data_IF_624601002788
#
_entry.id   IF_624601002788
#
_cell.length_a   1.000
_cell.length_b   1.000
_cell.length_c   1.000
_cell.angle_alpha   90.00
_cell.angle_beta   90.00
_cell.angle_gamma   90.00
#
_symmetry.space_group_name_H-M   'P 1'
#
loop_
_entity.id
_entity.type
_entity.pdbx_description
1 polymer ?
#
# COMPACT_ATOMS: atom_id res chain seq x y z
N UNK A 1 -28.62 11.05 7.26
CA UNK A 1 -28.12 9.97 7.78
C UNK A 1 -26.89 10.51 7.72
N UNK A 2 -25.97 10.68 8.75
CA UNK A 2 -24.65 11.22 7.97
C UNK A 2 -23.95 9.27 8.59
N UNK A 3 -23.59 9.14 6.81
CA UNK A 3 -22.78 7.85 7.33
C UNK A 3 -21.21 8.15 7.59
N UNK A 4 -20.46 7.64 8.83
CA UNK A 4 -19.33 8.04 9.02
C UNK A 4 -18.76 7.21 8.23
N UNK A 5 -17.63 8.25 7.48
CA UNK A 5 -16.91 7.31 6.16
C UNK A 5 -15.87 6.56 7.43
N UNK A 6 -16.11 5.70 7.44
CA UNK A 6 -14.81 4.80 8.09
C UNK A 6 -14.83 3.42 7.53
N UNK A 7 -13.48 3.61 6.78
CA UNK A 7 -12.92 2.32 6.24
C UNK A 7 -11.93 1.18 6.85
N UNK A 8 -12.28 0.46 7.14
CA UNK A 8 -11.74 -1.13 7.69
C UNK A 8 -10.60 -1.34 7.03
N UNK A 9 -9.17 -1.14 6.85
CA UNK A 9 -8.25 -1.63 6.32
C UNK A 9 -7.53 -3.07 7.19
N UNK A 10 -7.03 -3.83 6.19
CA UNK A 10 -6.38 -4.82 6.65
C UNK A 10 -4.89 -4.80 6.10
N UNK A 11 -3.65 -5.03 6.71
CA UNK A 11 -1.92 -4.62 6.18
C UNK A 11 -1.40 -6.25 6.54
N UNK A 12 -1.01 -7.24 5.57
CA UNK A 12 -1.00 -8.43 5.88
C UNK A 12 0.26 -8.53 5.49
N UNK A 13 1.38 -8.43 6.58
CA UNK A 13 2.75 -8.34 6.91
C UNK A 13 3.04 -10.02 7.07
N UNK A 14 3.15 -10.25 6.31
CA UNK A 14 3.80 -11.51 5.61
C UNK A 14 5.09 -11.74 5.12
N UNK A 15 5.47 -13.12 5.49
CA UNK A 15 6.87 -13.87 4.91
C UNK A 15 6.88 -14.88 4.05
N UNK A 16 7.37 -13.90 2.65
CA UNK A 16 7.48 -14.96 1.37
C UNK A 16 8.59 -15.29 1.20
N UNK A 17 8.39 -16.52 0.06
CA UNK A 17 10.03 -17.65 0.11
C UNK A 17 10.08 -16.77 -1.73
N UNK A 18 11.21 -16.35 -1.74
CA UNK A 18 11.56 -15.88 -2.96
C UNK A 18 11.56 -17.38 -4.47
N UNK A 19 10.69 -17.12 -5.12
CA UNK A 19 10.88 -18.24 -6.32
C UNK A 19 9.69 -19.24 -6.10
N UNK A 20 8.96 -19.43 -5.12
CA UNK A 20 7.43 -20.09 -4.20
C UNK A 20 6.35 -19.18 -5.12
N UNK A 21 6.22 -19.21 -5.89
CA UNK A 21 4.62 -18.49 -6.52
C UNK A 21 3.74 -19.02 -6.10
N UNK A 22 3.37 -20.47 -6.17
CA UNK A 22 2.24 -21.35 -5.55
C UNK A 22 2.02 -21.05 -4.20
N UNK A 23 3.42 -21.52 -3.37
CA UNK A 23 3.09 -20.98 -1.74
C UNK A 23 3.04 -19.86 -1.68
N UNK A 24 3.54 -18.96 -1.96
CA UNK A 24 3.01 -17.65 -2.05
C UNK A 24 1.89 -17.19 -2.17
N UNK A 25 1.41 -17.94 -3.07
CA UNK A 25 -0.55 -17.54 -3.55
C UNK A 25 -1.37 -18.01 -2.83
N UNK A 26 -1.04 -19.64 -2.20
CA UNK A 26 -2.02 -19.95 -0.93
C UNK A 26 -1.79 -19.11 0.06
N UNK A 27 -0.54 -18.35 0.37
CA UNK A 27 -0.30 -17.70 1.55
C UNK A 27 -1.94 -16.54 1.59
N UNK A 28 -1.26 -15.80 0.46
CA UNK A 28 -2.36 -14.91 0.13
C UNK A 28 -3.73 -15.11 0.02
N UNK A 29 -4.20 -15.98 0.10
CA UNK A 29 -5.35 -16.64 0.24
C UNK A 29 -6.21 -16.50 1.38
N UNK A 30 -5.05 -17.54 2.22
CA UNK A 30 -5.34 -17.73 3.60
C UNK A 30 -5.39 -16.43 4.44
N UNK A 31 -4.47 -15.34 3.78
CA UNK A 31 -4.28 -13.63 4.54
C UNK A 31 -5.82 -13.19 3.89
N UNK A 32 -6.38 -13.01 2.89
CA UNK A 32 -7.58 -12.76 2.32
C UNK A 32 -8.46 -12.77 3.20
N UNK A 33 -8.70 -14.24 3.28
CA UNK A 33 -9.80 -15.06 4.25
C UNK A 33 -9.95 -14.73 5.84
N UNK A 34 -8.48 -14.50 6.19
CA UNK A 34 -8.43 -13.80 7.39
C UNK A 34 -8.91 -12.52 8.12
N UNK A 35 -8.34 -11.58 6.72
CA UNK A 35 -8.99 -10.29 6.74
C UNK A 35 -10.63 -9.90 6.74
N UNK A 36 -11.08 -10.86 5.59
CA UNK A 36 -12.63 -10.92 5.33
C UNK A 36 -13.26 -11.36 6.71
N UNK A 37 -12.72 -12.09 7.62
CA UNK A 37 -13.34 -12.77 8.61
C UNK A 37 -13.54 -11.48 9.86
N UNK A 38 -12.60 -10.53 9.80
CA UNK A 38 -12.31 -9.44 10.70
C UNK A 38 -13.09 -8.23 9.87
N UNK A 39 -14.14 -8.82 8.85
CA UNK A 39 -14.64 -7.17 8.22
C UNK A 39 -13.80 -6.21 7.56
N UNK A 40 -12.65 -6.51 7.29
CA UNK A 40 -12.17 -5.86 6.26
C UNK A 40 -12.78 -5.28 5.04
N UNK A 41 -12.21 -4.18 4.20
CA UNK A 41 -12.90 -3.74 3.17
C UNK A 41 -11.78 -3.77 2.23
N UNK A 42 -10.16 -3.36 2.83
CA UNK A 42 -9.58 -3.61 2.27
C UNK A 42 -8.03 -4.39 2.80
N UNK A 43 -7.68 -5.65 1.98
CA UNK A 43 -6.25 -6.19 2.57
C UNK A 43 -5.28 -5.48 1.35
N UNK A 44 -3.97 -5.66 1.97
CA UNK A 44 -2.91 -5.55 1.66
C UNK A 44 -1.76 -6.18 1.71
N UNK A 45 -1.19 -6.57 0.66
CA UNK A 45 0.21 -7.40 0.86
C UNK A 45 1.48 -6.66 0.13
N UNK A 46 2.66 -7.05 0.99
CA UNK A 46 3.67 -6.24 0.28
C UNK A 46 4.12 -6.71 -0.90
N UNK A 47 4.91 -5.49 -1.28
CA UNK A 47 5.48 -5.43 -2.98
C UNK A 47 6.26 -6.87 -2.99
N UNK A 48 5.98 -7.05 -4.45
CA UNK A 48 5.89 -8.54 -4.76
C UNK A 48 6.26 -9.96 -3.89
N UNK A 49 4.88 -9.57 -3.10
CA UNK A 49 4.49 -10.26 -2.37
C UNK A 49 4.27 -12.21 -3.23
N UNK A 50 3.72 -12.18 -4.30
CA UNK A 50 3.52 -13.40 -5.08
C UNK A 50 4.90 -13.73 -5.63
N UNK A 51 6.06 -13.03 -6.11
CA UNK A 51 7.36 -13.70 -6.25
C UNK A 51 8.18 -13.76 -5.47
N UNK A 52 8.06 -13.23 -4.40
CA UNK A 52 8.92 -12.75 -3.07
C UNK A 52 9.89 -12.03 -3.67
N UNK A 53 10.40 -11.36 -2.32
CA UNK A 53 11.55 -10.16 -2.64
C UNK A 53 12.93 -10.33 -2.08
N UNK A 54 14.11 -9.77 -3.06
CA UNK A 54 13.99 -9.93 -4.42
C UNK A 54 14.17 -10.95 -5.51
N UNK A 55 13.22 -11.03 -6.32
CA UNK A 55 13.41 -12.09 -7.10
C UNK A 55 14.64 -12.16 -8.18
N UNK A 56 15.47 -11.33 -8.24
CA UNK A 56 16.33 -10.99 -9.26
C UNK A 56 16.66 -11.71 -10.56
N UNK A 57 17.51 -12.62 -10.74
CA UNK A 57 17.62 -13.37 -11.89
C UNK A 57 16.23 -13.92 -12.25
N UNK A 58 15.36 -14.45 -11.27
CA UNK A 58 14.41 -15.09 -11.89
C UNK A 58 13.71 -14.73 -12.48
N UNK A 59 13.23 -13.03 -12.28
CA UNK A 59 13.01 -12.17 -13.54
C UNK A 59 13.26 -12.49 -14.94
N UNK A 60 14.22 -12.88 -15.75
CA UNK A 60 15.03 -13.30 -16.54
C UNK A 60 14.11 -14.85 -17.49
N UNK A 61 13.03 -15.01 -16.41
CA UNK A 61 13.04 -16.52 -17.06
C UNK A 61 11.19 -16.60 -17.55
N UNK A 62 10.97 -16.55 -18.72
CA UNK A 62 9.60 -16.51 -18.47
C UNK A 62 8.54 -17.13 -18.37
N UNK A 63 9.00 -18.45 -17.70
CA UNK A 63 8.19 -19.55 -17.13
C UNK A 63 7.98 -18.79 -15.77
N UNK A 64 8.62 -18.31 -14.96
CA UNK A 64 8.87 -17.70 -13.57
C UNK A 64 8.10 -16.53 -13.77
N UNK A 65 7.39 -15.84 -14.83
CA UNK A 65 6.40 -14.59 -14.87
C UNK A 65 5.38 -14.90 -15.32
N UNK A 66 5.56 -16.37 -16.00
CA UNK A 66 3.75 -16.67 -16.56
C UNK A 66 3.31 -17.30 -15.22
N UNK A 67 4.29 -18.24 -14.28
CA UNK A 67 3.71 -19.15 -13.03
C UNK A 67 3.58 -17.40 -12.37
N UNK A 68 3.54 -16.73 -12.24
CA UNK A 68 3.26 -15.41 -11.43
C UNK A 68 1.80 -14.77 -11.95
N UNK A 69 1.93 -15.02 -13.25
CA UNK A 69 0.48 -14.36 -13.63
C UNK A 69 -0.85 -15.03 -13.41
N UNK A 70 -0.47 -16.78 -13.96
CA UNK A 70 -1.42 -17.57 -13.84
C UNK A 70 -1.79 -17.66 -11.74
N UNK A 71 -1.01 -17.65 -11.09
CA UNK A 71 -1.34 -17.86 -9.20
C UNK A 71 -2.03 -16.34 -9.43
N UNK A 72 -1.90 -14.91 -9.87
CA UNK A 72 -2.37 -14.17 -9.90
C UNK A 72 -3.98 -14.29 -10.00
N UNK A 73 -4.20 -14.55 -11.50
CA UNK A 73 -5.83 -14.63 -11.80
C UNK A 73 -6.32 -15.83 -10.80
N UNK A 74 -5.95 -16.74 -10.18
CA UNK A 74 -6.40 -17.62 -9.41
C UNK A 74 -6.58 -16.93 -8.18
N UNK A 75 -5.92 -16.35 -7.55
CA UNK A 75 -6.07 -14.95 -6.30
C UNK A 75 -7.39 -13.69 -6.51
N UNK A 76 -7.03 -13.14 -8.10
CA UNK A 76 -8.20 -12.71 -8.42
C UNK A 76 -9.51 -13.43 -8.54
N UNK A 77 -9.97 -14.60 -9.30
CA UNK A 77 -11.10 -15.70 -9.02
C UNK A 77 -11.58 -15.88 -7.77
N UNK A 78 -10.67 -15.61 -6.70
CA UNK A 78 -11.10 -16.15 -5.01
C UNK A 78 -11.31 -14.45 -4.52
N UNK A 79 -10.77 -13.53 -4.94
CA UNK A 79 -11.16 -12.44 -4.09
C UNK A 79 -13.01 -11.51 -4.32
N UNK A 80 -13.47 -11.84 -3.17
CA UNK A 80 -14.51 -12.06 -3.09
C UNK A 80 -15.02 -11.44 -1.55
N UNK A 81 -16.09 -9.96 -1.45
CA UNK A 81 -16.38 -9.15 -0.53
C UNK A 81 -15.28 -8.44 0.05
N UNK A 82 -14.53 -8.65 -0.47
CA UNK A 82 -13.06 -7.30 -0.63
C UNK A 82 -12.16 -6.99 -1.56
N UNK A 83 -11.55 -5.79 -0.92
CA UNK A 83 -10.99 -5.33 -2.15
C UNK A 83 -9.49 -5.85 -1.54
N UNK A 84 -8.48 -6.33 -2.90
CA UNK A 84 -7.55 -6.94 -2.28
C UNK A 84 -6.29 -6.34 -3.01
N UNK A 85 -4.96 -5.81 -2.29
CA UNK A 85 -4.19 -5.07 -3.31
C UNK A 85 -2.38 -5.84 -2.95
N UNK A 86 -2.16 -6.62 -3.92
CA UNK A 86 -0.81 -7.52 -4.20
C UNK A 86 -0.16 -7.27 -4.93
N UNK A 87 1.28 -7.14 -4.54
CA UNK A 87 2.54 -7.13 -4.90
C UNK A 87 2.93 -7.96 -5.98
N UNK A 88 2.84 -7.97 -7.57
CA UNK A 88 3.23 -9.10 -7.98
C UNK A 88 4.38 -8.34 -9.27
N UNK A 89 4.27 -8.95 -10.45
CA UNK A 89 5.38 -9.00 -11.61
C UNK A 89 4.26 -8.72 -12.58
N UNK A 90 4.12 -7.54 -13.28
CA UNK A 90 3.51 -7.56 -14.31
C UNK A 90 4.31 -7.74 -15.60
N UNK A 91 3.25 -7.94 -17.16
CA UNK A 91 3.87 -7.85 -18.35
C UNK A 91 2.72 -7.31 -18.99
N UNK A 92 3.47 -6.02 -19.82
CA UNK A 92 3.19 -5.47 -20.57
C UNK A 92 3.85 -5.23 -21.35
N UNK A 93 4.43 -5.85 -22.74
CA UNK A 93 5.21 -5.62 -23.41
C UNK A 93 6.91 -6.07 -23.00
N UNK A 94 7.25 -5.59 -21.24
CA UNK A 94 7.93 -5.56 -20.56
C UNK A 94 7.38 -6.19 -19.37
N UNK A 95 8.18 -6.09 -18.27
CA UNK A 95 7.77 -6.59 -16.94
C UNK A 95 7.90 -4.86 -16.26
N UNK A 96 6.90 -5.00 -15.14
CA UNK A 96 6.46 -4.19 -14.28
C UNK A 96 6.94 -4.40 -12.56
N UNK A 97 7.27 -3.92 -11.94
CA UNK A 97 7.19 -4.06 -10.35
C UNK A 97 5.85 -3.37 -10.26
N UNK A 98 4.69 -4.27 -9.79
CA UNK A 98 3.42 -3.60 -9.74
C UNK A 98 2.47 -4.52 -8.79
N UNK A 99 1.42 -3.26 -8.49
CA UNK A 99 0.50 -3.93 -7.51
C UNK A 99 -1.17 -4.24 -7.80
N UNK A 100 -1.65 -5.46 -8.24
CA UNK A 100 -3.11 -5.61 -8.64
C UNK A 100 -3.90 -5.28 -7.45
N UNK A 101 -4.99 -4.47 -8.33
CA UNK A 101 -6.26 -4.32 -7.45
C UNK A 101 -7.30 -5.21 -7.66
N UNK A 102 -7.91 -5.93 -6.88
CA UNK A 102 -8.49 -7.33 -7.21
C UNK A 102 -10.21 -7.04 -6.21
N UNK A 103 -11.45 -6.96 -6.63
CA UNK A 103 -12.39 -7.41 -6.29
C UNK A 103 -13.48 -7.97 -6.45
N UNK A 104 -14.05 -8.71 -6.04
CA UNK A 104 -15.14 -9.46 -6.38
C UNK A 104 -15.15 -10.19 -8.06
N UNK A 105 -13.80 -10.94 -7.85
CA UNK A 105 -13.50 -12.02 -8.79
C UNK A 105 -12.87 -11.16 -10.13
N UNK A 106 -12.58 -9.96 -10.26
CA UNK A 106 -12.23 -9.32 -11.74
C UNK A 106 -10.57 -8.35 -11.08
N UNK A 107 -9.94 -8.18 -11.56
CA UNK A 107 -8.61 -7.59 -11.77
C UNK A 107 -8.93 -5.82 -11.94
N UNK A 108 -9.29 -4.87 -10.94
CA UNK A 108 -10.32 -3.96 -11.68
C UNK A 108 -9.52 -2.57 -11.85
N UNK A 109 -7.79 -2.72 -11.66
CA UNK A 109 -6.51 -2.02 -12.41
C UNK A 109 -5.02 -2.59 -11.77
N UNK A 110 -3.98 -1.94 -12.54
CA UNK A 110 -3.11 -2.59 -11.87
C UNK A 110 -1.92 -1.35 -11.86
N UNK A 111 -1.49 -1.18 -10.98
CA UNK A 111 -0.50 0.27 -10.39
C UNK A 111 0.88 -0.57 -10.63
N UNK A 112 1.67 0.19 -11.46
CA UNK A 112 3.45 0.10 -11.76
C UNK A 112 3.97 0.96 -10.95
N UNK A 113 5.12 0.13 -10.34
CA UNK A 113 5.81 0.97 -9.74
C UNK A 113 6.94 2.49 -10.34
N UNK A 114 6.95 3.92 -10.24
CA UNK A 114 7.00 4.94 -10.84
C UNK A 114 8.57 4.92 -10.63
N UNK A 115 8.82 5.14 -9.40
CA UNK A 115 10.30 5.09 -9.03
C UNK A 115 11.05 3.85 -8.83
N UNK A 116 12.34 3.29 -9.55
CA UNK A 116 12.68 2.26 -9.29
C UNK A 116 13.85 2.48 -9.10
N UNK A 117 14.66 2.31 -7.99
CA UNK A 117 15.86 2.48 -6.97
C UNK A 117 17.13 1.74 -7.59
N UNK A 118 17.88 2.23 -7.72
CA UNK A 118 19.32 1.61 -8.22
C UNK A 118 20.41 2.21 -7.81
N UNK A 119 20.21 1.89 -6.30
CA UNK A 119 21.20 2.37 -5.29
C UNK A 119 21.26 1.18 -4.01
N UNK A 120 22.37 1.54 -3.58
CA UNK A 120 23.02 0.67 -2.32
C UNK A 120 22.44 -1.01 -2.82
N UNK A 121 21.50 -1.81 -2.27
CA UNK A 121 21.06 -3.32 -2.51
C UNK A 121 20.37 -3.27 -3.12
N UNK A 122 19.60 -2.08 -4.34
CA UNK A 122 18.49 -2.32 -4.89
C UNK A 122 19.30 -2.08 -6.51
N UNK A 123 18.19 -3.00 -7.32
CA UNK A 123 18.75 -3.20 -8.96
C UNK A 123 17.50 -2.77 -9.61
N UNK A 124 16.26 -2.50 -8.91
CA UNK A 124 14.95 -2.53 -9.49
C UNK A 124 15.13 -2.04 -11.27
N UNK A 125 15.88 -0.96 -11.29
CA UNK A 125 15.88 -0.71 -12.93
C UNK A 125 16.62 -1.23 -14.10
N UNK A 126 17.69 -2.72 -13.45
CA UNK A 126 17.84 -3.19 -14.42
C UNK A 126 17.24 -4.54 -14.92
N UNK A 127 15.90 -4.62 -14.12
CA UNK A 127 14.48 -5.94 -14.83
C UNK A 127 13.54 -4.85 -14.41
N UNK A 128 13.27 -3.86 -14.36
CA UNK A 128 11.63 -3.43 -14.77
C UNK A 128 11.79 -2.08 -15.52
N UNK A 129 10.36 -2.33 -16.22
CA UNK A 129 10.22 -0.82 -17.05
C UNK A 129 9.44 0.28 -15.51
N UNK A 130 10.02 1.68 -15.78
CA UNK A 130 8.80 2.28 -14.79
C UNK A 130 7.59 2.55 -15.49
N UNK A 131 6.30 2.75 -14.40
CA UNK A 131 5.43 2.75 -14.12
C UNK A 131 5.40 4.27 -14.97
N UNK A 132 4.07 4.60 -15.52
CA UNK A 132 3.47 5.81 -16.01
C UNK A 132 1.69 6.64 -15.86
N UNK A 133 1.16 6.01 -14.56
CA UNK A 133 -0.16 6.39 -14.45
C UNK A 133 0.10 6.33 -13.14
N UNK A 134 -1.03 6.97 -11.92
CA UNK A 134 -1.40 7.18 -10.72
C UNK A 134 -2.70 6.89 -10.74
N UNK A 135 -3.54 5.87 -10.87
CA UNK A 135 -4.62 5.28 -10.23
C UNK A 135 -5.07 5.60 -9.22
N UNK A 136 -6.07 5.94 -8.92
CA UNK A 136 -7.14 6.38 -7.47
C UNK A 136 -8.36 5.49 -7.26
N UNK A 137 -8.68 4.93 -6.20
CA UNK A 137 -9.84 3.79 -6.33
C UNK A 137 -11.06 4.73 -5.49
N UNK A 138 -11.92 4.81 -6.33
CA UNK A 138 -13.33 5.51 -5.53
C UNK A 138 -13.67 4.62 -4.89
N UNK A 139 -14.08 4.32 -3.70
CA UNK A 139 -14.97 3.33 -2.82
C UNK A 139 -15.73 4.37 -2.58
N UNK A 140 -17.07 4.00 -1.17
CA UNK A 140 -18.08 4.19 -0.74
C UNK A 140 -17.23 5.27 0.08
N UNK A 141 -17.03 6.46 0.42
CA UNK A 141 -17.11 7.13 1.04
C UNK A 141 -15.36 7.81 1.31
N UNK A 142 -14.93 7.09 0.54
CA UNK A 142 -12.84 7.33 0.74
C UNK A 142 -12.57 6.83 -0.64
N UNK A 143 -11.75 8.30 -1.18
CA UNK A 143 -10.81 7.84 -1.99
C UNK A 143 -9.47 7.50 -1.60
N UNK A 144 -8.84 5.94 -2.55
CA UNK A 144 -8.10 5.45 -2.48
C UNK A 144 -6.96 5.37 -3.20
N UNK A 145 -5.08 6.13 -2.82
CA UNK A 145 -3.99 5.68 -3.80
C UNK A 145 -3.74 4.82 -3.37
N UNK A 146 -2.66 3.92 -4.36
CA UNK A 146 -1.63 2.87 -4.02
C UNK A 146 -0.26 3.23 -5.32
N UNK A 147 0.75 3.15 -3.82
CA UNK A 147 1.80 3.26 -4.40
C UNK A 147 3.05 1.98 -4.02
N UNK A 148 4.11 2.24 -4.37
CA UNK A 148 5.49 0.53 -4.40
C UNK A 148 6.31 1.69 -3.33
N UNK A 149 6.57 1.36 -2.71
CA UNK A 149 7.84 1.31 -1.54
C UNK A 149 8.55 2.85 -2.19
N UNK A 150 9.50 2.93 -3.22
CA UNK A 150 10.70 3.98 -3.20
C UNK A 150 9.71 5.16 -3.43
N UNK A 151 8.41 5.03 -4.44
CA UNK A 151 7.24 6.02 -5.04
C UNK A 151 6.96 7.03 -3.49
N UNK A 152 6.96 6.48 -2.04
CA UNK A 152 6.53 7.79 -0.85
C UNK A 152 7.63 8.08 -0.53
N UNK A 153 8.74 7.74 -1.29
CA UNK A 153 10.49 8.62 -1.12
C UNK A 153 10.23 10.12 -1.01
N UNK A 154 9.71 10.04 -2.39
CA UNK A 154 9.77 11.25 -2.95
C UNK A 154 8.67 12.69 -2.70
N UNK A 155 8.82 13.51 -2.31
CA UNK A 155 7.42 14.44 -1.86
C UNK A 155 6.94 14.78 -3.04
N UNK A 156 7.50 14.84 -4.76
CA UNK A 156 6.46 15.27 -5.59
C UNK A 156 6.33 14.15 -6.73
N UNK A 157 6.54 13.32 -5.67
CA UNK A 157 5.53 12.01 -6.43
C UNK A 157 4.72 11.36 -6.83
N UNK A 158 4.56 10.15 -7.17
CA UNK A 158 2.76 9.66 -6.94
C UNK A 158 1.58 9.62 -5.63
N UNK A 159 2.37 9.75 -4.55
CA UNK A 159 1.67 10.11 -3.60
C UNK A 159 1.04 11.20 -3.75
N UNK A 160 2.38 12.48 -4.06
CA UNK A 160 1.98 13.91 -4.16
C UNK A 160 0.79 13.63 -4.90
N UNK A 161 0.38 13.43 -6.42
CA UNK A 161 -0.19 13.69 -7.18
C UNK A 161 -1.73 13.14 -7.31
N UNK A 162 -1.49 11.35 -6.34
CA UNK A 162 -2.69 10.98 -5.96
C UNK A 162 -3.51 11.69 -5.01
N UNK A 163 -2.66 12.40 -3.98
CA UNK A 163 -3.22 13.09 -3.09
C UNK A 163 -3.68 14.45 -3.44
N UNK A 164 -3.44 14.99 -4.50
CA UNK A 164 -3.54 16.50 -4.92
C UNK A 164 -4.73 16.78 -5.81
N UNK A 165 -4.37 16.01 -6.94
CA UNK A 165 -5.00 15.77 -8.32
C UNK A 165 -5.83 14.67 -8.23
N UNK A 166 -5.98 13.50 -7.64
CA UNK A 166 -6.81 12.61 -7.58
C UNK A 166 -7.78 12.36 -5.97
N UNK A 167 -7.48 13.48 -5.42
CA UNK A 167 -8.24 14.01 -4.39
C UNK A 167 -8.31 12.41 -3.36
N UNK A 168 -7.47 11.69 -3.37
CA UNK A 168 -7.06 10.25 -2.24
C UNK A 168 -7.01 11.03 -0.97
N UNK A 169 -7.54 10.61 0.02
CA UNK A 169 -7.49 10.46 1.24
C UNK A 169 -7.03 9.57 1.76
N UNK A 170 -6.68 8.51 1.29
CA UNK A 170 -5.60 7.11 2.11
C UNK A 170 -4.64 7.11 1.09
N UNK A 171 -3.44 6.40 1.56
CA UNK A 171 -2.59 6.18 0.54
C UNK A 171 -1.93 4.80 1.24
N UNK A 172 -1.94 4.06 0.32
CA UNK A 172 -1.43 2.45 0.41
C UNK A 172 -0.40 2.57 0.01
N UNK A 173 0.58 2.36 1.04
CA UNK A 173 2.39 1.96 0.13
C UNK A 173 2.55 0.36 0.53
N UNK A 174 2.71 -0.16 -0.36
CA UNK A 174 3.27 -1.62 -0.16
C UNK A 174 4.30 -1.51 -0.77
N UNK A 175 5.58 -2.51 0.12
CA UNK A 175 6.49 -2.34 0.65
C UNK A 175 7.48 -3.56 0.88
N UNK A 176 8.87 -3.36 -0.17
CA UNK A 176 10.02 -4.67 0.59
C UNK A 176 11.00 -3.78 1.31
N UNK A 177 11.09 -3.02 2.20
CA UNK A 177 11.85 -2.11 2.86
C UNK A 177 12.74 -2.89 3.51
N UNK A 178 14.15 -2.97 2.99
CA UNK A 178 15.31 -3.82 4.01
C UNK A 178 15.60 -2.95 5.47
N UNK A 179 15.84 -3.73 6.44
CA UNK A 179 16.14 -3.64 7.48
C UNK A 179 17.67 -3.02 7.80
N UNK A 180 17.94 -1.75 8.50
CA UNK A 180 19.17 -1.51 8.64
C UNK A 180 18.94 -0.79 10.24
N UNK A 181 20.14 -1.32 10.75
CA UNK A 181 20.30 -0.23 12.55
C UNK A 181 19.89 1.30 11.83
N UNK A 182 18.96 1.37 12.91
CA UNK A 182 18.92 3.31 13.04
C UNK A 182 17.89 3.38 11.18
N UNK A 183 17.34 2.32 10.80
CA UNK A 183 16.45 3.40 9.83
C UNK A 183 14.77 3.22 9.92
N UNK A 184 14.22 2.61 11.33
CA UNK A 184 13.16 2.14 12.12
C UNK A 184 12.72 3.57 12.02
N UNK A 185 13.16 4.59 12.68
CA UNK A 185 13.21 6.40 13.17
C UNK A 185 13.01 7.25 11.74
N UNK A 186 14.19 6.93 10.69
CA UNK A 186 13.69 7.37 9.31
C UNK A 186 12.96 7.47 8.66
N UNK A 187 12.37 5.87 8.72
CA UNK A 187 11.37 5.69 8.12
C UNK A 187 10.09 6.05 8.71
N UNK A 188 9.70 6.17 10.04
CA UNK A 188 8.18 6.45 10.64
C UNK A 188 8.60 8.10 10.64
N UNK A 189 9.76 8.91 10.58
CA UNK A 189 9.36 10.33 10.52
C UNK A 189 9.51 10.86 8.80
N UNK A 190 9.65 10.24 7.67
CA UNK A 190 9.53 10.10 6.32
C UNK A 190 8.07 9.81 6.11
N UNK A 191 7.66 9.15 6.70
CA UNK A 191 5.95 8.49 6.08
C UNK A 191 4.48 9.38 7.15
N UNK A 192 5.91 9.68 8.51
CA UNK A 192 4.83 11.17 9.26
C UNK A 192 4.83 12.09 8.07
N UNK A 193 5.68 12.78 7.58
CA UNK A 193 6.16 14.26 7.11
C UNK A 193 5.33 13.61 5.62
N UNK A 194 5.08 12.48 5.44
CA UNK A 194 3.92 12.73 3.80
C UNK A 194 2.93 12.58 4.50
N UNK A 195 2.35 12.01 5.45
CA UNK A 195 0.90 12.80 6.07
C UNK A 195 0.09 13.30 5.88
N UNK A 196 1.39 14.24 6.76
CA UNK A 196 0.90 15.53 7.35
C UNK A 196 0.90 16.43 5.84
N UNK A 197 1.79 16.35 5.10
CA UNK A 197 2.02 17.65 3.84
C UNK A 197 1.44 17.07 3.24
N UNK A 198 0.66 15.96 2.72
CA UNK A 198 -0.30 16.27 1.87
C UNK A 198 -1.84 15.66 2.42
N UNK A 199 -2.19 15.79 3.48
CA UNK A 199 -2.59 15.52 4.34
C UNK A 199 -4.07 14.57 3.99
N UNK A 200 -3.28 13.14 4.20
CA UNK A 200 -3.73 11.84 3.63
C UNK A 200 -3.55 11.10 4.92
N UNK A 201 -3.87 10.06 4.84
CA UNK A 201 -3.82 8.62 6.06
C UNK A 201 -3.13 7.89 5.32
N UNK A 202 -1.99 7.83 5.83
CA UNK A 202 -0.89 6.47 5.21
C UNK A 202 -0.58 5.52 5.53
N UNK A 203 -1.02 4.37 5.03
CA UNK A 203 -0.75 3.23 5.27
C UNK A 203 0.35 2.46 4.96
N UNK A 204 1.36 1.84 5.37
CA UNK A 204 2.34 1.61 5.05
C UNK A 204 2.61 0.01 5.39
N UNK A 205 2.62 -0.89 4.59
CA UNK A 205 2.64 -2.59 4.27
C UNK A 205 4.17 -2.75 4.37
N UNK A 206 4.62 -3.12 5.12
CA UNK A 206 5.81 -3.88 4.65
C UNK A 206 6.12 -5.40 5.22
N UNK A 207 7.22 -5.79 4.17
CA UNK A 207 7.44 -7.27 4.10
C UNK A 207 7.98 -7.86 5.36
N UNK A 208 7.49 -8.87 5.72
CA UNK A 208 8.81 -9.59 7.20
C UNK A 208 9.64 -10.86 6.45
N UNK A 209 10.80 -11.09 7.07
CA UNK A 209 12.01 -12.19 6.68
C UNK A 209 13.18 -12.26 6.03
N UNK A 210 13.95 -12.75 5.27
CA UNK A 210 14.93 -12.68 5.18
C UNK A 210 15.35 -13.42 3.76
N UNK A 211 15.96 -12.55 2.85
CA UNK A 211 16.82 -13.53 1.75
C UNK A 211 17.94 -12.90 1.47
N UNK A 212 18.65 -13.72 1.03
CA UNK A 212 20.03 -13.60 1.13
C UNK A 212 20.62 -12.73 2.30
N UNK A 213 21.64 -11.97 2.16
CA UNK A 213 21.92 -10.63 2.82
C UNK A 213 21.09 -9.56 3.07
N UNK A 214 19.50 -9.64 2.58
CA UNK A 214 18.62 -8.64 3.32
C UNK A 214 17.63 -9.17 4.20
N UNK A 215 17.02 -8.82 5.19
CA UNK A 215 16.60 -8.81 6.45
C UNK A 215 15.18 -7.58 6.21
N UNK A 216 13.88 -8.01 6.47
CA UNK A 216 12.92 -7.19 6.32
C UNK A 216 12.31 -7.24 7.55
N UNK A 217 12.28 -6.33 8.41
CA UNK A 217 11.45 -6.12 9.52
C UNK A 217 10.44 -5.85 9.92
N UNK A 218 9.57 -5.93 9.10
CA UNK A 218 7.98 -5.40 8.99
C UNK A 218 7.76 -4.42 9.60
N UNK A 219 7.24 -3.99 10.53
CA UNK A 219 7.32 -2.69 11.10
C UNK A 219 6.12 -1.77 10.50
N UNK A 220 5.39 -2.42 9.85
CA UNK A 220 4.51 -1.98 8.71
C UNK A 220 3.46 -0.54 10.03
N UNK A 221 3.25 0.42 9.36
CA UNK A 221 2.87 1.50 10.18
C UNK A 221 1.59 2.19 9.62
N UNK A 222 0.27 3.13 10.15
CA UNK A 222 -0.45 3.47 9.69
C UNK A 222 -0.03 5.46 10.72
N UNK A 223 -0.13 6.22 9.39
CA UNK A 223 -0.26 7.92 10.22
C UNK A 223 -1.36 7.94 9.73
N UNK A 224 -2.69 9.14 10.70
CA UNK A 224 -3.19 10.06 10.26
C UNK A 224 -3.02 10.67 9.15
N UNK A 225 -3.72 11.88 9.38
CA UNK A 225 -3.36 13.37 8.15
C UNK A 225 -2.94 14.38 8.93
N UNK A 226 -2.74 14.09 10.58
CA UNK A 226 -1.48 14.90 11.02
C UNK A 226 -0.30 14.61 11.08
N UNK A 227 -0.02 12.98 10.57
CA UNK A 227 1.10 12.71 10.72
C UNK A 227 1.46 12.08 12.24
N UNK A 228 0.32 11.83 13.08
CA UNK A 228 0.44 10.88 14.26
C UNK A 228 0.29 9.45 13.62
N UNK A 229 1.00 8.58 14.36
CA UNK A 229 1.21 7.18 14.64
C UNK A 229 -0.27 6.45 14.89
N UNK A 230 -0.74 5.86 14.21
CA UNK A 230 -2.73 5.32 14.72
C UNK A 230 -2.12 4.02 14.72
N UNK A 231 -1.40 2.89 14.56
CA UNK A 231 -1.04 1.14 14.09
C UNK A 231 0.34 1.03 14.03
N UNK A 232 0.40 -0.13 14.22
CA UNK A 232 2.25 -0.18 14.52
C UNK A 232 1.70 -2.26 14.28
N UNK A 233 2.26 -2.58 13.15
CA UNK A 233 3.15 -4.02 13.36
C UNK A 233 4.10 -4.64 14.09
N UNK A 234 4.11 -5.73 14.61
CA UNK A 234 5.06 -6.63 14.89
C UNK A 234 6.53 -6.29 14.10
N UNK A 235 7.51 -6.26 14.37
CA UNK A 235 8.76 -6.12 14.15
C UNK A 235 9.09 -7.68 14.02
N UNK A 236 9.66 -8.19 13.26
CA UNK A 236 10.80 -9.34 12.71
C UNK A 236 9.33 -10.80 13.17
N UNK A 237 8.22 -10.28 13.01
CA UNK A 237 6.93 -11.50 12.90
C UNK A 237 5.76 -10.84 12.10
N UNK A 238 5.06 -11.76 11.49
CA UNK A 238 4.33 -12.04 10.95
C UNK A 238 2.81 -11.38 11.47
N UNK A 239 2.44 -10.32 11.27
CA UNK A 239 1.38 -10.00 11.39
C UNK A 239 0.24 -9.20 10.71
N UNK A 240 -1.16 -9.39 10.75
CA UNK A 240 -2.56 -8.66 10.15
C UNK A 240 -2.92 -7.47 11.75
N UNK A 241 -2.22 -5.97 10.76
CA UNK A 241 -2.46 -5.17 11.51
C UNK A 241 -4.50 -4.63 10.85
N UNK A 242 -5.13 -4.55 11.28
CA UNK A 242 -6.24 -3.85 11.18
C UNK A 242 -6.68 -2.74 11.72
N UNK A 243 -7.19 -2.07 10.98
CA UNK A 243 -7.34 -0.48 11.49
C UNK A 243 -8.99 -0.01 10.94
N UNK A 244 -9.64 0.89 11.78
CA UNK A 244 -10.89 2.06 11.35
C UNK A 244 -10.49 2.94 11.36
N UNK A 245 -10.09 3.29 9.55
CA UNK A 245 -9.76 4.65 9.58
C UNK A 245 -10.74 5.60 9.23
N UNK A 246 -10.49 7.00 9.85
CA UNK A 246 -11.74 8.18 9.95
C UNK A 246 -11.64 8.98 8.75
N UNK A 247 -11.93 8.34 7.53
CA UNK A 247 -11.79 9.18 5.99
C UNK A 247 -12.52 10.77 6.70
N UNK A 248 -13.34 10.69 6.98
CA UNK A 248 -14.00 11.84 7.37
C UNK A 248 -12.99 13.06 8.10
N UNK A 249 -12.25 12.88 8.98
CA UNK A 249 -11.18 13.90 9.52
C UNK A 249 -10.04 14.10 8.40
N UNK A 250 -9.69 13.32 7.65
CA UNK A 250 -8.64 14.43 6.10
C UNK A 250 -9.62 15.18 5.51
N UNK A 251 -10.74 15.53 5.24
CA UNK A 251 -11.90 16.33 4.81
C UNK A 251 -11.97 17.52 5.56
N UNK A 252 -12.50 17.48 6.78
CA UNK A 252 -12.42 18.08 7.44
C UNK A 252 -10.99 19.23 7.71
N UNK A 253 -9.99 18.11 8.18
CA UNK A 253 -8.48 19.15 8.06
C UNK A 253 -8.05 20.05 6.41
N UNK A 254 -8.73 19.50 5.21
CA UNK A 254 -8.78 19.92 3.97
C UNK A 254 -9.49 21.14 3.84
N UNK A 255 -10.64 21.13 4.45
CA UNK A 255 -11.33 22.35 4.28
C UNK A 255 -10.92 23.71 5.80
N UNK A 256 -9.94 23.46 6.29
CA UNK A 256 -9.07 24.18 7.17
C UNK A 256 -7.94 24.55 6.87
N UNK A 257 -7.33 23.98 5.34
CA UNK A 257 -6.07 24.63 4.80
C UNK A 257 -5.93 24.98 3.68
N UNK A 258 -5.58 26.70 3.45
CA UNK A 258 -5.78 27.04 2.45
C UNK A 258 -4.78 26.80 1.38
N UNK A 259 -3.96 26.42 1.59
CA UNK A 259 -2.45 26.02 0.92
C UNK A 259 -2.80 25.32 0.33
N UNK A 260 -3.52 23.87 0.14
CA UNK A 260 -3.98 23.02 -0.89
C UNK A 260 -4.64 23.73 -1.78
N UNK A 261 -5.67 24.44 -2.03
CA UNK A 261 -6.46 25.00 -2.83
C UNK A 261 -5.55 25.77 -3.90
N UNK A 262 -4.45 27.16 -3.02
CA UNK A 262 -3.31 26.98 -3.91
C UNK A 262 -2.62 26.15 -4.99
N UNK A 263 -1.96 25.28 -4.11
CA UNK A 263 -1.80 24.05 -4.69
C UNK A 263 -2.14 24.11 -6.10
N UNK A 264 -3.30 23.60 -6.06
CA UNK A 264 -3.96 23.38 -7.20
C UNK A 264 -4.40 24.13 -8.22
N UNK A 265 -3.75 25.26 -8.32
CA UNK A 265 -3.49 26.57 -9.43
C UNK A 265 -2.38 26.09 -9.69
N UNK A 266 -1.41 26.24 -9.13
CA UNK A 266 0.06 26.27 -9.68
C UNK A 266 0.10 25.65 -10.91
N UNK A 267 0.43 26.29 -12.14
CA UNK A 267 0.73 25.42 -13.28
C UNK A 267 1.99 24.97 -13.29
N UNK A 268 1.58 23.71 -13.88
CA UNK A 268 3.10 22.41 -13.62
C UNK A 268 2.90 21.71 -12.56
N UNK A 269 2.40 21.75 -11.68
CA UNK A 269 2.12 21.19 -10.08
C UNK A 269 0.78 19.88 -10.17
N UNK A 270 0.24 19.78 -11.48
CA UNK A 270 -0.49 18.48 -11.69
C UNK A 270 0.11 17.80 -12.41
N UNK A 271 1.43 17.56 -12.43
CA UNK A 271 2.40 15.98 -12.65
C UNK A 271 2.52 15.70 -13.85
N UNK A 272 3.34 14.89 -14.31
CA UNK A 272 3.62 14.29 -15.18
C UNK A 272 3.07 13.26 -15.77
N UNK A 273 2.33 12.78 -14.09
CA UNK A 273 1.56 11.26 -14.31
C UNK A 273 0.21 11.29 -14.32
N UNK A 274 -0.25 10.78 -15.43
CA UNK A 274 -2.04 11.23 -15.66
C UNK A 274 -3.03 10.24 -14.01
N UNK A 275 -3.91 10.75 -13.58
CA UNK A 275 -4.34 10.43 -12.48
C UNK A 275 -5.88 9.46 -13.63
N UNK A 276 -6.30 8.26 -13.14
CA UNK A 276 -7.42 7.65 -13.16
C UNK A 276 -8.15 7.54 -12.50
N UNK A 277 -9.44 7.37 -12.61
CA UNK A 277 -10.58 6.82 -11.70
C UNK A 277 -11.16 5.49 -11.84
N UNK A 278 -11.16 5.00 -11.16
CA UNK A 278 -11.19 3.34 -10.75
C UNK A 278 -12.72 3.38 -9.90
N UNK A 279 -13.85 2.48 -10.34
CA UNK A 279 -14.79 2.72 -9.31
C UNK A 279 -14.44 1.00 -8.34
N UNK A 280 -14.44 1.44 -7.35
CA UNK A 280 -14.84 -0.11 -6.50
C UNK A 280 -16.12 -0.24 -6.10
N UNK A 281 -16.51 -1.44 -6.05
CA UNK A 281 -17.94 -1.37 -5.52
C UNK A 281 -18.05 -1.41 -3.78
N UNK A 282 -19.01 -0.70 -3.15
CA UNK A 282 -19.34 -0.68 -1.83
C UNK A 282 -19.35 -1.72 -1.33
N UNK A 283 -19.28 -2.02 -0.24
CA UNK A 283 -20.28 -3.22 0.34
C UNK A 283 -21.35 -2.64 1.29
N UNK A 284 -22.68 -2.80 0.60
CA UNK A 284 -23.85 -2.58 1.36
C UNK A 284 -23.93 -3.32 2.82
N UNK A 285 -24.16 -2.15 3.47
CA UNK A 285 -24.74 -2.69 4.65
C UNK A 285 -24.10 -3.07 5.43
N UNK A 286 -22.84 -2.64 6.44
CA UNK A 286 -21.90 -3.01 7.38
C UNK A 286 -22.88 -2.21 8.94
N UNK A 287 -22.72 -3.08 10.13
CA UNK A 287 -22.66 -2.54 11.51
C UNK A 287 -21.14 -2.74 11.81
N UNK A 288 -20.61 -1.63 12.01
CA UNK A 288 -19.04 -1.55 12.31
C UNK A 288 -19.12 -1.86 13.76
N UNK A 289 -18.84 -2.86 14.52
CA UNK A 289 -17.81 -2.74 15.95
C UNK A 289 -16.51 -2.22 15.90
N UNK A 290 -16.73 -1.05 16.62
CA UNK A 290 -15.21 -0.60 16.45
C UNK A 290 -14.30 -1.50 17.27
N UNK A 291 -13.65 -1.45 16.49
CA UNK A 291 -12.34 -2.34 16.83
C UNK A 291 -11.77 -1.46 18.55
N UNK A 292 -11.23 -2.24 19.07
CA UNK A 292 -10.12 -1.40 20.79
C UNK A 292 -8.83 -1.41 19.96
N UNK A 293 -8.31 -0.41 19.33
CA UNK A 293 -6.63 0.03 18.94
C UNK A 293 -6.03 -0.54 20.02
N UNK A 294 -5.40 -1.45 19.48
CA UNK A 294 -4.68 -2.94 20.26
C UNK A 294 -3.10 -2.34 20.57
N UNK A 295 -3.03 -1.22 20.43
CA UNK A 295 -2.00 -0.06 20.80
C UNK A 295 -1.91 0.40 22.17
N UNK A 296 -0.90 0.24 23.29
CA UNK A 296 -0.91 1.26 24.30
C UNK A 296 -0.20 2.40 22.88
N UNK A 297 -1.34 3.68 23.28
CA UNK A 297 -0.32 5.00 22.96
C UNK A 297 0.81 5.07 24.05
N UNK A 298 2.11 4.87 23.38
CA UNK A 298 3.16 5.50 23.77
C UNK A 298 2.75 6.72 24.64
N UNK A 299 2.61 7.07 25.72
CA UNK A 299 2.68 8.02 25.84
C UNK A 299 4.01 9.59 25.90
N UNK A 300 3.73 10.20 25.24
CA UNK A 300 4.55 11.27 24.37
C UNK A 300 6.37 11.33 25.78
N UNK A 301 7.31 10.67 25.28
CA UNK A 301 8.48 10.60 26.01
C UNK A 301 8.64 12.22 26.03
N UNK A 302 8.37 12.31 27.92
CA UNK A 302 8.14 13.70 28.48
C UNK A 302 10.39 13.98 28.04
N UNK A 303 10.29 15.09 27.53
CA UNK A 303 11.85 15.80 27.00
C UNK A 303 11.89 16.50 28.47
N UNK A 304 13.67 16.08 29.18
CA UNK A 304 13.75 16.39 30.64
C UNK A 304 15.29 16.85 29.78
#
# INVERSE_FOLDING_TARGET
>A
MKHSSQLRLAMAQINVVVGDVEGNAQKILDWIDRAREVGAEIVTFPELALTGYPPEDLLLKPQFIDANLVELEKIVSRTRDITAVIGFVDRQGDIFNAAAIAQNGKLMTTYHKIYLPNYGVFDDFRYFQPGSSCPVLQMDGATVGVSICEDIWYPDGPVFLQALSGGAEVIINISSSPYHAGKRRWRERMLATRASDNTVIVAYNNLVGGQDELVFDGDSLVFDENGDLIARGKQFEEDLIVVDLDVESVFRKRLHDPRRRQQREIPGQTGEFPISQITIAGKQNREFTRLTPNFPLLAPARIV
#
